data_IF_651434343583
#
_entry.id   IF_651434343583
#
_cell.length_a   1.000
_cell.length_b   1.000
_cell.length_c   1.000
_cell.angle_alpha   90.00
_cell.angle_beta   90.00
_cell.angle_gamma   90.00
#
_symmetry.space_group_name_H-M   'P 1'
#
loop_
_entity.id
_entity.type
_entity.pdbx_description
1 polymer ?
#
# COMPACT_ATOMS: atom_id res chain seq x y z
N UNK A 1 10.23 -0.94 -11.34
CA UNK A 1 11.16 -0.19 -10.20
C UNK A 1 10.80 0.69 -9.24
N UNK A 2 10.41 0.52 -8.40
CA UNK A 2 9.70 1.81 -7.35
C UNK A 2 9.87 2.13 -6.40
N UNK A 3 10.04 3.30 -6.01
CA UNK A 3 10.91 3.74 -5.07
C UNK A 3 10.01 4.72 -3.91
N UNK A 4 10.14 4.95 -2.83
CA UNK A 4 9.55 5.05 -1.76
C UNK A 4 9.71 6.75 -1.25
N UNK A 5 9.46 7.52 -0.86
CA UNK A 5 9.56 9.03 -0.08
C UNK A 5 8.32 9.70 0.30
N UNK A 6 8.43 9.88 1.16
CA UNK A 6 7.16 10.74 2.24
C UNK A 6 6.06 10.43 1.82
N UNK A 7 5.42 9.51 1.95
CA UNK A 7 4.32 8.89 2.12
C UNK A 7 3.29 8.69 1.14
N UNK A 8 4.49 8.96 -0.49
CA UNK A 8 3.76 9.21 -1.59
C UNK A 8 4.33 7.32 -2.59
N UNK A 9 3.26 7.09 -3.42
CA UNK A 9 3.26 6.14 -4.06
C UNK A 9 3.46 6.84 -5.21
N UNK A 10 4.93 6.20 -6.35
CA UNK A 10 4.77 6.33 -7.53
C UNK A 10 4.82 5.26 -8.69
N UNK A 11 4.66 5.34 -9.47
CA UNK A 11 4.41 4.65 -10.68
C UNK A 11 5.36 5.12 -11.96
N UNK A 12 6.05 4.44 -12.63
CA UNK A 12 5.92 5.20 -13.79
C UNK A 12 6.20 3.95 -14.85
N UNK A 13 5.27 4.22 -15.98
CA UNK A 13 5.69 3.46 -17.58
C UNK A 13 6.48 4.47 -18.40
N UNK A 14 6.69 4.14 -19.58
CA UNK A 14 6.84 4.43 -20.75
C UNK A 14 5.68 4.76 -21.17
N UNK A 15 5.47 6.46 -21.35
CA UNK A 15 4.79 7.16 -21.99
C UNK A 15 3.31 7.81 -21.76
N UNK A 16 2.44 7.01 -20.26
CA UNK A 16 2.00 8.33 -19.71
C UNK A 16 1.78 7.18 -18.91
N UNK A 17 1.57 8.55 -17.47
CA UNK A 17 1.01 7.96 -16.61
C UNK A 17 0.11 9.22 -15.77
N UNK A 18 -1.03 8.99 -15.87
CA UNK A 18 -2.06 9.86 -15.70
C UNK A 18 -2.41 10.19 -13.80
N UNK A 19 -1.78 10.70 -13.11
CA UNK A 19 -2.18 10.76 -11.39
C UNK A 19 -3.87 10.90 -11.71
N UNK A 20 -4.30 9.83 -10.95
CA UNK A 20 -6.42 9.76 -11.03
C UNK A 20 -6.23 10.42 -9.15
N UNK A 21 -5.91 9.97 -7.70
CA UNK A 21 -6.40 10.11 -6.79
C UNK A 21 -5.10 9.77 -5.72
N UNK A 22 -5.01 10.65 -4.40
CA UNK A 22 -4.40 10.43 -3.39
C UNK A 22 -5.69 9.59 -2.25
N UNK A 23 -4.86 8.19 -1.48
CA UNK A 23 -5.47 7.46 -0.69
C UNK A 23 -4.16 7.99 0.54
N UNK A 24 -5.17 8.55 1.75
CA UNK A 24 -4.37 8.75 3.13
C UNK A 24 -4.44 7.20 3.89
N UNK A 25 -3.45 7.12 4.48
CA UNK A 25 -3.63 5.82 5.46
C UNK A 25 -2.72 6.30 7.03
N UNK A 26 -2.98 5.70 7.96
CA UNK A 26 -2.76 6.21 9.37
C UNK A 26 -1.21 5.77 9.64
N UNK A 27 -0.55 5.04 9.16
CA UNK A 27 0.58 4.18 9.28
C UNK A 27 1.73 5.10 9.19
N UNK A 28 3.03 5.15 9.44
CA UNK A 28 4.13 6.02 9.19
C UNK A 28 5.07 4.69 8.29
N UNK A 29 5.82 5.54 7.05
CA UNK A 29 6.81 4.79 6.49
C UNK A 29 6.39 3.55 5.58
N UNK A 30 5.73 4.06 4.74
CA UNK A 30 5.09 2.76 3.66
C UNK A 30 6.08 2.34 3.20
N UNK A 31 6.31 1.24 3.12
CA UNK A 31 7.69 0.65 2.77
C UNK A 31 7.43 -0.14 1.31
N UNK A 32 6.38 -1.11 1.11
CA UNK A 32 5.69 -1.63 -0.41
C UNK A 32 4.45 -1.34 -0.57
N UNK A 33 4.26 -1.64 -1.40
CA UNK A 33 2.73 -1.76 -1.89
C UNK A 33 2.83 -2.85 -3.33
N UNK A 34 1.86 -3.74 -3.43
CA UNK A 34 1.90 -5.02 -4.43
C UNK A 34 0.22 -5.10 -4.60
N UNK A 35 0.21 -5.55 -6.08
CA UNK A 35 -0.70 -5.99 -6.35
C UNK A 35 -1.11 -7.46 -6.56
N UNK A 36 -2.50 -8.16 -6.05
CA UNK A 36 -2.41 -9.71 -6.16
C UNK A 36 -1.98 -9.57 -7.35
N UNK A 37 -2.61 -10.87 -7.99
CA UNK A 37 -2.17 -11.83 -9.41
C UNK A 37 -3.51 -11.56 -10.23
N UNK A 38 -4.49 -10.45 -9.53
CA UNK A 38 -5.85 -10.68 -10.15
C UNK A 38 -5.81 -9.06 -10.80
N UNK A 39 -5.06 -8.05 -9.77
CA UNK A 39 -5.30 -7.03 -9.75
C UNK A 39 -6.57 -6.13 -9.05
N UNK A 40 -7.54 -7.25 -8.54
CA UNK A 40 -8.44 -6.96 -7.63
C UNK A 40 -8.04 -6.31 -6.17
N UNK A 41 -6.95 -6.59 -5.78
CA UNK A 41 -6.56 -6.48 -4.19
C UNK A 41 -5.04 -5.11 -4.35
N UNK A 42 -4.95 -4.92 -3.51
CA UNK A 42 -3.87 -4.14 -3.15
C UNK A 42 -3.32 -4.31 -1.62
N UNK A 43 -2.06 -5.19 -1.78
CA UNK A 43 -1.30 -4.83 -0.20
C UNK A 43 -0.60 -3.87 -0.03
N UNK A 44 -0.55 -3.24 1.09
CA UNK A 44 0.29 -2.24 1.47
C UNK A 44 1.14 -2.14 2.94
N UNK A 45 1.88 -2.39 2.86
CA UNK A 45 2.95 -3.21 4.19
C UNK A 45 3.50 -1.22 4.76
N UNK A 46 3.25 -1.59 6.02
CA UNK A 46 3.19 -0.37 7.31
C UNK A 46 4.40 -0.47 8.13
N UNK A 47 5.74 0.14 7.55
CA UNK A 47 6.90 -0.16 9.07
C UNK A 47 6.37 -0.15 10.50
N UNK A 48 5.61 1.07 10.86
CA UNK A 48 4.85 1.27 11.77
C UNK A 48 4.00 2.20 11.97
N UNK A 49 2.89 2.08 13.62
CA UNK A 49 1.49 3.28 13.96
C UNK A 49 2.78 4.27 14.49
N UNK A 50 1.76 5.28 14.12
CA UNK A 50 2.15 6.67 15.35
C UNK A 50 1.94 5.88 17.11
N UNK A 51 2.71 5.39 17.66
CA UNK A 51 3.27 5.14 19.33
C UNK A 51 3.88 5.83 19.65
N UNK A 52 4.01 5.73 21.45
CA UNK A 52 4.86 6.71 21.95
C UNK A 52 6.02 6.01 21.75
N UNK A 53 6.09 4.24 21.78
CA UNK A 53 6.98 3.15 21.68
C UNK A 53 7.11 2.35 20.49
N UNK A 54 7.15 2.57 19.33
CA UNK A 54 6.84 1.90 18.12
C UNK A 54 7.19 0.68 18.21
N UNK A 55 6.07 -0.85 18.01
CA UNK A 55 6.88 -2.22 18.39
C UNK A 55 5.38 -2.96 17.33
N UNK A 56 4.60 -1.69 16.40
CA UNK A 56 3.59 -2.77 15.32
C UNK A 56 3.61 -2.21 14.28
N UNK A 57 3.66 -2.68 13.29
CA UNK A 57 3.19 -2.40 11.67
C UNK A 57 2.04 -3.59 11.75
N UNK A 58 1.77 -3.45 10.17
CA UNK A 58 0.82 -4.07 9.72
C UNK A 58 1.14 -4.51 8.11
N UNK A 59 0.83 -5.36 7.39
CA UNK A 59 -0.23 -5.35 6.30
C UNK A 59 -1.60 -5.00 5.67
N UNK A 60 -1.91 -4.13 5.16
CA UNK A 60 -3.29 -3.19 4.77
C UNK A 60 -3.53 -4.18 3.89
N UNK A 61 -4.72 -4.04 3.83
CA UNK A 61 -5.39 -4.77 2.38
C UNK A 61 -6.60 -3.81 1.53
N UNK A 62 -6.60 -3.36 0.67
CA UNK A 62 -7.45 -2.77 -0.26
C UNK A 62 -7.96 -3.13 -1.27
N UNK A 63 -9.42 -2.82 -1.76
CA UNK A 63 -9.98 -3.00 -2.87
C UNK A 63 -9.28 -2.61 -3.80
N UNK A 64 -9.66 -2.86 -5.33
CA UNK A 64 -9.13 -2.14 -6.24
C UNK A 64 -10.92 -1.99 -6.99
N UNK A 65 -11.15 -1.07 -7.06
CA UNK A 65 -12.70 -0.52 -7.74
C UNK A 65 -12.03 -0.39 -9.36
N UNK A 66 -12.59 -0.96 -10.21
CA UNK A 66 -12.27 -0.76 -11.77
C UNK A 66 -12.97 0.07 -11.82
N UNK A 67 -13.11 0.18 -13.56
CA UNK A 67 -14.44 1.41 -14.06
C UNK A 67 -13.98 2.57 -14.86
N UNK A 68 -14.49 3.33 -15.13
CA UNK A 68 -14.82 4.45 -15.63
C UNK A 68 -14.15 5.94 -14.64
N UNK A 69 -14.61 5.01 -12.99
CA UNK A 69 -13.47 5.84 -12.03
C UNK A 69 -13.00 5.20 -11.06
N UNK A 70 -11.79 4.67 -11.50
CA UNK A 70 -11.24 3.57 -10.68
C UNK A 70 -10.86 4.09 -9.22
N UNK A 71 -10.57 3.14 -8.77
CA UNK A 71 -10.52 4.00 -6.52
C UNK A 71 -10.07 2.73 -6.37
N UNK A 72 -9.24 3.08 -5.16
CA UNK A 72 -9.02 2.67 -3.79
C UNK A 72 -10.30 2.74 -3.10
N UNK A 73 -10.80 1.20 -1.97
CA UNK A 73 -11.08 1.05 -1.04
C UNK A 73 -10.71 0.49 -0.11
N UNK A 74 -10.66 0.60 1.16
CA UNK A 74 -10.61 0.13 2.74
C UNK A 74 -11.27 -1.18 3.02
N UNK A 75 -10.56 -2.20 2.91
CA UNK A 75 -11.12 -3.05 3.18
C UNK A 75 -11.34 -3.31 4.98
N UNK A 76 -10.61 -2.52 5.71
CA UNK A 76 -10.39 -2.67 7.23
C UNK A 76 -9.86 -3.73 7.81
N UNK A 77 -9.70 -4.69 6.87
CA UNK A 77 -9.19 -6.12 7.05
C UNK A 77 -7.23 -5.43 6.97
N UNK A 78 -6.39 -5.93 8.47
CA UNK A 78 -4.93 -6.00 8.27
C UNK A 78 -4.30 -6.91 8.94
N UNK A 79 -3.33 -7.33 8.86
CA UNK A 79 -2.11 -8.72 9.65
C UNK A 79 -1.47 -7.69 10.47
N UNK A 80 -1.76 -7.64 11.74
CA UNK A 80 -0.71 -7.33 12.47
C UNK A 80 0.79 -7.68 12.64
N UNK A 81 2.12 -6.94 12.36
CA UNK A 81 3.22 -7.54 12.32
C UNK A 81 3.73 -6.67 13.72
N UNK A 82 4.89 -7.13 13.81
CA UNK A 82 5.87 -6.48 14.16
C UNK A 82 6.55 -5.84 13.63
N UNK A 83 6.89 -4.54 14.32
CA UNK A 83 7.53 -3.08 13.23
C UNK A 83 8.59 -3.89 12.55
N UNK A 84 9.05 -2.83 11.18
CA UNK A 84 10.09 -3.24 10.25
C UNK A 84 9.88 -4.10 9.21
N UNK A 85 8.87 -4.77 9.05
CA UNK A 85 7.97 -5.36 7.58
C UNK A 85 8.66 -4.21 6.40
N UNK A 86 9.77 -5.09 5.43
CA UNK A 86 9.52 -3.92 4.39
C UNK A 86 9.62 -4.59 2.95
N UNK A 87 9.00 -6.01 3.27
CA UNK A 87 8.59 -6.36 1.83
C UNK A 87 7.36 -7.74 1.91
N UNK A 88 6.76 -7.63 1.16
CA UNK A 88 5.54 -8.69 0.55
C UNK A 88 5.51 -8.79 -0.79
N UNK A 89 5.61 -10.41 -0.97
CA UNK A 89 5.21 -11.18 -2.02
C UNK A 89 3.74 -11.33 -2.28
N UNK A 90 3.72 -11.32 -3.60
CA UNK A 90 2.38 -12.41 -4.00
C UNK A 90 2.68 -13.35 -4.35
N UNK A 91 2.40 -14.67 -4.01
CA UNK A 91 2.72 -15.72 -4.82
C UNK A 91 1.52 -16.31 -5.44
N UNK A 92 1.38 -16.81 -6.60
CA UNK A 92 0.74 -17.72 -7.16
C UNK A 92 0.44 -19.17 -7.21
#
# INVERSE_FOLDING_TARGET
MKFFSDSKLYFYPLELLDFIQEYGFEGLLPEQAIFDADGKSLAVVIYNYPEQSPKTGAVEFWNIVGGNKPRLERTGFKIDVVRGAHDVTSVR
#
